data_IF_287814397218
#
_entry.id   IF_287814397218
#
_cell.length_a   1.000
_cell.length_b   1.000
_cell.length_c   1.000
_cell.angle_alpha   90.00
_cell.angle_beta   90.00
_cell.angle_gamma   90.00
#
_symmetry.space_group_name_H-M   'P 1'
#
loop_
_entity.id
_entity.type
_entity.pdbx_description
1 polymer ?
#
# COMPACT_ATOMS: atom_id res chain seq x y z
N UNK A 1 1.89 -16.22 -11.03
CA UNK A 1 2.44 -15.24 -10.53
C UNK A 1 1.73 -15.22 -8.92
N UNK A 2 3.03 -15.19 -7.87
CA UNK A 2 2.38 -14.85 -6.57
C UNK A 2 3.21 -13.14 -5.98
N UNK A 3 2.32 -12.80 -5.78
CA UNK A 3 2.32 -11.25 -5.50
C UNK A 3 1.87 -10.74 -4.08
N UNK A 4 3.01 -10.27 -3.36
CA UNK A 4 2.44 -10.22 -2.16
C UNK A 4 2.75 -8.60 -1.18
N UNK A 5 1.27 -7.93 -1.02
CA UNK A 5 0.82 -6.78 -0.35
C UNK A 5 1.62 -6.85 1.04
N UNK A 6 1.88 -5.74 1.58
CA UNK A 6 1.95 -5.52 2.91
C UNK A 6 1.35 -4.35 3.34
N UNK A 7 0.51 -4.21 4.33
CA UNK A 7 -0.27 -3.08 4.66
C UNK A 7 0.65 -2.03 5.61
N UNK A 8 0.27 -0.80 5.81
CA UNK A 8 0.66 0.41 6.32
C UNK A 8 1.77 -0.04 7.27
N UNK A 9 3.34 0.83 6.81
CA UNK A 9 4.33 0.27 7.86
C UNK A 9 4.27 1.58 8.83
N UNK A 10 4.07 0.87 9.93
CA UNK A 10 4.11 2.32 11.21
C UNK A 10 5.67 2.67 11.96
N UNK A 11 6.11 3.53 11.94
CA UNK A 11 7.27 3.90 12.67
C UNK A 11 8.40 2.82 11.85
N UNK A 12 8.87 3.27 13.23
CA UNK A 12 10.77 2.53 13.10
C UNK A 12 10.02 0.64 13.88
N UNK A 13 9.16 0.47 14.73
CA UNK A 13 8.63 -0.57 15.42
C UNK A 13 7.77 -1.29 14.16
N UNK A 14 6.95 -0.58 13.54
CA UNK A 14 6.92 -1.47 12.00
C UNK A 14 7.94 -1.96 10.91
N UNK A 15 9.30 -1.09 10.71
CA UNK A 15 10.26 -0.96 10.08
C UNK A 15 11.03 -2.41 10.89
N UNK A 16 11.53 -2.53 11.82
CA UNK A 16 11.96 -3.74 12.55
C UNK A 16 11.20 -5.13 12.41
N UNK A 17 9.64 -4.69 12.51
CA UNK A 17 8.67 -5.73 12.41
C UNK A 17 8.76 -6.42 11.02
N UNK A 18 8.85 -5.71 9.72
CA UNK A 18 9.23 -6.06 8.80
C UNK A 18 10.59 -7.30 8.04
N UNK A 19 11.54 -5.93 8.81
CA UNK A 19 13.07 -6.45 8.34
C UNK A 19 12.81 -8.36 9.06
N UNK A 20 12.52 -8.38 10.03
CA UNK A 20 12.46 -9.46 11.00
C UNK A 20 11.42 -10.64 9.75
N UNK A 21 10.21 -10.33 9.57
CA UNK A 21 9.69 -11.32 9.12
C UNK A 21 9.84 -11.47 7.28
N UNK A 22 9.48 -10.42 6.64
CA UNK A 22 9.43 -10.23 5.32
C UNK A 22 10.69 -11.28 4.63
N UNK A 23 11.74 -11.30 4.89
CA UNK A 23 12.55 -12.35 4.10
C UNK A 23 11.90 -13.67 4.02
N UNK A 24 11.85 -14.22 5.37
CA UNK A 24 11.69 -15.44 5.78
C UNK A 24 9.82 -15.84 4.77
N UNK A 25 9.02 -15.01 5.12
CA UNK A 25 7.93 -14.83 4.52
C UNK A 25 7.89 -14.87 3.00
N UNK A 26 8.72 -14.15 2.26
CA UNK A 26 8.61 -14.20 0.92
C UNK A 26 8.79 -15.53 0.72
N UNK A 27 9.99 -16.54 1.34
CA UNK A 27 10.79 -17.26 0.72
C UNK A 27 8.95 -18.93 0.85
N UNK A 28 8.45 -18.59 2.12
CA UNK A 28 7.74 -19.39 2.18
C UNK A 28 6.33 -19.78 1.47
N UNK A 29 6.14 -18.05 1.07
CA UNK A 29 5.47 -17.94 0.06
C UNK A 29 5.46 -18.11 -1.30
N UNK A 30 7.02 -17.99 -1.73
CA UNK A 30 6.99 -18.25 -2.90
C UNK A 30 6.91 -17.05 -4.13
N UNK A 31 6.16 -15.70 -3.09
CA UNK A 31 6.08 -13.98 -3.48
C UNK A 31 7.14 -13.81 -3.96
N UNK A 32 6.95 -14.12 -5.71
CA UNK A 32 8.12 -12.96 -6.79
C UNK A 32 7.93 -11.39 -6.77
N UNK A 33 7.49 -10.83 -5.90
CA UNK A 33 7.37 -9.23 -6.23
C UNK A 33 6.39 -8.93 -4.70
N UNK A 34 6.83 -7.96 -4.08
CA UNK A 34 6.53 -7.65 -2.95
C UNK A 34 6.47 -6.22 -2.90
N UNK A 35 4.95 -5.43 -2.54
CA UNK A 35 4.31 -4.06 -2.52
C UNK A 35 4.44 -3.83 -0.85
N UNK A 36 4.89 -2.45 -0.48
CA UNK A 36 4.86 -2.16 0.77
C UNK A 36 4.29 -0.35 0.74
N UNK A 37 3.24 -0.79 1.70
CA UNK A 37 3.19 0.30 1.88
C UNK A 37 3.89 1.43 2.86
N UNK A 38 4.57 2.21 2.60
CA UNK A 38 5.60 2.54 3.40
C UNK A 38 5.68 4.53 4.27
N UNK A 39 4.11 4.82 3.63
CA UNK A 39 3.82 6.72 4.17
C UNK A 39 4.20 6.77 5.60
N UNK A 40 4.10 5.77 6.52
CA UNK A 40 3.81 5.86 8.33
C UNK A 40 5.11 5.60 8.62
N UNK A 41 6.32 5.05 7.64
CA UNK A 41 7.28 4.52 8.53
C UNK A 41 8.23 5.60 9.47
N UNK A 42 8.31 6.73 8.93
CA UNK A 42 8.89 7.69 9.62
C UNK A 42 7.88 8.00 11.37
N UNK A 43 8.99 8.36 12.41
CA UNK A 43 8.56 8.51 13.36
C UNK A 43 7.36 10.16 13.47
N UNK A 44 6.48 10.07 13.63
CA UNK A 44 5.64 11.24 13.44
C UNK A 44 4.59 11.11 12.77
N UNK A 45 4.63 10.19 11.55
CA UNK A 45 3.96 10.26 10.73
C UNK A 45 4.91 10.74 9.02
N UNK A 46 4.61 10.22 7.99
CA UNK A 46 5.37 10.23 6.48
C UNK A 46 6.92 9.08 6.58
N UNK A 47 7.25 9.72 5.49
CA UNK A 47 8.49 8.40 5.13
C UNK A 47 9.79 9.67 4.88
N UNK A 48 10.80 8.93 5.85
CA UNK A 48 12.45 9.88 5.21
C UNK A 48 13.07 8.64 4.39
N UNK A 49 14.14 9.39 3.89
CA UNK A 49 15.02 8.32 2.95
C UNK A 49 15.58 7.27 3.56
N UNK A 50 16.19 7.63 4.86
CA UNK A 50 16.40 6.16 5.58
C UNK A 50 15.25 5.01 5.47
N UNK A 51 13.96 5.85 6.13
CA UNK A 51 12.92 4.42 6.58
C UNK A 51 12.54 3.87 5.00
N UNK A 52 12.82 4.59 4.14
CA UNK A 52 12.43 4.01 2.59
C UNK A 52 13.52 2.88 2.18
N UNK A 53 14.62 3.34 2.24
CA UNK A 53 15.76 3.07 2.19
C UNK A 53 15.85 1.20 3.04
N UNK A 54 15.41 1.41 4.33
CA UNK A 54 15.53 -0.09 4.97
C UNK A 54 14.26 -0.45 4.74
N UNK A 55 13.21 -0.17 4.68
CA UNK A 55 12.40 -1.08 3.77
C UNK A 55 12.32 -1.81 2.37
N UNK A 56 13.27 -0.92 1.66
CA UNK A 56 13.74 -1.58 0.74
C UNK A 56 14.85 -2.83 1.01
N UNK A 57 15.20 -2.26 1.96
CA UNK A 57 16.66 -3.46 1.84
C UNK A 57 15.96 -4.89 2.95
N UNK A 58 14.78 -4.52 3.15
CA UNK A 58 13.56 -5.68 4.18
C UNK A 58 13.41 -6.54 2.81
N UNK A 59 13.25 -6.40 1.49
CA UNK A 59 13.17 -6.86 0.66
C UNK A 59 11.64 -7.01 0.03
N UNK A 60 11.55 -5.45 0.14
CA UNK A 60 10.33 -4.53 -0.58
C UNK A 60 11.01 -4.35 -1.89
N UNK A 61 10.19 -4.73 -3.43
CA UNK A 61 10.61 -4.54 -4.33
C UNK A 61 9.73 -3.44 -5.04
N UNK A 62 8.79 -2.54 -4.22
CA UNK A 62 7.93 -1.50 -4.66
C UNK A 62 7.61 -0.79 -3.63
N UNK A 63 7.35 0.57 -3.24
CA UNK A 63 7.28 0.90 -1.71
C UNK A 63 6.32 2.20 -2.78
N UNK A 64 4.84 1.91 -1.67
CA UNK A 64 3.24 3.00 -2.25
C UNK A 64 3.41 3.87 -1.15
N UNK A 65 2.69 4.88 -1.12
CA UNK A 65 2.31 5.85 -0.39
C UNK A 65 1.29 6.46 -0.61
N UNK A 66 0.78 7.10 0.25
CA UNK A 66 -0.50 7.67 0.75
C UNK A 66 -0.40 9.14 1.18
N UNK A 67 -1.39 9.83 1.48
CA UNK A 67 -1.40 11.35 2.42
C UNK A 67 -1.01 11.69 2.99
N UNK A 68 -0.07 10.94 3.36
CA UNK A 68 1.22 11.42 4.31
C UNK A 68 2.58 10.99 3.47
N UNK A 69 2.28 10.27 2.21
CA UNK A 69 3.53 10.32 1.40
C UNK A 69 4.51 11.70 1.20
N UNK A 70 3.89 12.59 1.06
CA UNK A 70 4.31 13.98 0.49
C UNK A 70 4.88 14.75 2.14
N UNK A 71 4.68 14.12 3.12
CA UNK A 71 4.44 15.51 4.77
C UNK A 71 6.15 15.43 4.86
N UNK A 72 6.91 14.86 4.70
CA UNK A 72 8.51 15.20 4.65
C UNK A 72 9.52 15.48 3.20
N UNK A 73 9.62 16.49 3.45
CA UNK A 73 10.67 17.16 1.78
C UNK A 73 11.28 16.72 1.46
N UNK A 74 12.30 15.90 3.19
CA UNK A 74 13.41 15.09 2.61
C UNK A 74 13.24 13.79 1.95
N UNK A 75 12.17 13.45 1.84
CA UNK A 75 12.19 12.39 0.27
C UNK A 75 12.19 12.29 -0.73
N UNK A 76 12.08 13.61 -1.00
CA UNK A 76 11.40 14.53 -2.54
C UNK A 76 12.91 13.91 -3.21
N UNK A 77 13.84 14.25 -2.95
CA UNK A 77 15.06 14.29 -4.14
C UNK A 77 14.93 12.45 -4.47
N UNK A 78 14.35 10.71 -3.17
CA UNK A 78 14.19 9.94 -3.48
C UNK A 78 13.21 9.57 -4.50
N UNK A 79 12.25 10.48 -4.27
CA UNK A 79 10.81 9.87 -4.77
C UNK A 79 11.32 10.21 -7.03
N UNK A 80 11.87 11.29 -6.82
CA UNK A 80 12.66 11.94 -8.45
C UNK A 80 13.55 10.84 -8.96
N UNK A 81 14.34 10.40 -8.05
CA UNK A 81 15.34 9.15 -8.39
C UNK A 81 15.12 7.82 -8.59
N UNK A 82 13.75 7.73 -7.54
CA UNK A 82 13.70 6.13 -7.36
C UNK A 82 12.39 6.00 -8.17
N UNK A 83 12.20 4.94 -9.14
CA UNK A 83 11.10 4.84 -9.89
C UNK A 83 10.14 3.55 -8.99
N UNK A 84 10.92 3.18 -8.37
CA UNK A 84 9.97 2.34 -7.04
C UNK A 84 9.55 2.39 -6.18
N UNK A 85 9.42 3.91 -5.66
CA UNK A 85 9.06 4.38 -5.10
C UNK A 85 7.97 5.60 -5.35
N UNK A 86 6.56 4.90 -5.38
CA UNK A 86 5.55 5.54 -5.89
C UNK A 86 4.34 6.61 -4.74
N UNK A 87 4.58 7.85 -5.30
CA UNK A 87 3.43 8.40 -4.34
C UNK A 87 1.98 8.78 -5.53
N UNK A 88 1.03 8.49 -4.61
CA UNK A 88 -0.47 8.58 -5.25
C UNK A 88 -0.38 9.13 -6.80
N UNK A 89 -1.22 9.07 -7.55
CA UNK A 89 -1.16 9.41 -9.27
C UNK A 89 -2.11 10.16 -9.29
N UNK A 90 -2.91 10.45 -8.32
CA UNK A 90 -3.50 11.81 -8.38
C UNK A 90 -3.59 13.01 -7.99
N UNK A 91 -2.21 12.97 -7.33
CA UNK A 91 -1.60 14.34 -7.09
C UNK A 91 -1.48 15.05 -8.18
N UNK A 92 -1.50 16.69 -7.92
CA UNK A 92 -0.83 17.40 -9.15
C UNK A 92 0.40 16.92 -9.63
N UNK A 93 0.40 16.96 -11.00
CA UNK A 93 1.41 16.54 -11.91
C UNK A 93 3.05 17.23 -11.39
N UNK A 94 2.70 18.11 -10.95
CA UNK A 94 4.18 18.97 -10.18
C UNK A 94 4.99 18.10 -8.91
N UNK A 95 3.68 17.53 -8.39
CA UNK A 95 4.61 16.75 -7.18
C UNK A 95 5.30 15.78 -7.23
N UNK A 96 6.43 15.93 -6.55
CA UNK A 96 7.59 15.02 -6.94
C UNK A 96 7.52 13.61 -6.96
N UNK A 97 8.21 13.17 -8.42
CA UNK A 97 7.92 11.05 -8.32
C UNK A 97 7.27 10.92 -9.03
N UNK A 98 6.76 9.73 -9.44
CA UNK A 98 5.75 9.11 -9.77
C UNK A 98 4.86 8.62 -9.08
N UNK A 99 3.07 8.31 -9.90
CA UNK A 99 2.31 7.42 -9.08
C UNK A 99 2.44 5.98 -9.89
N UNK A 100 3.43 5.60 -10.89
CA UNK A 100 3.02 3.85 -11.02
C UNK A 100 4.24 3.74 -11.82
N UNK A 101 4.86 2.17 -12.01
CA UNK A 101 5.68 2.03 -12.60
C UNK A 101 5.61 0.63 -13.31
N UNK A 102 6.33 0.19 -14.14
CA UNK A 102 6.02 -0.99 -15.16
C UNK A 102 7.86 -1.76 -14.85
N UNK A 103 7.33 -2.50 -14.14
CA UNK A 103 8.70 -4.09 -14.02
C UNK A 103 8.75 -4.89 -14.94
N UNK A 104 9.77 -5.05 -15.41
CA UNK A 104 10.18 -6.56 -15.99
C UNK A 104 10.21 -7.90 -15.23
N UNK A 105 9.12 -8.57 -15.49
CA UNK A 105 9.53 -9.99 -14.39
C UNK A 105 10.09 -11.12 -15.45
N UNK A 106 10.38 -10.68 -16.71
CA UNK A 106 11.05 -11.61 -17.72
C UNK A 106 10.07 -12.14 -18.47
N UNK A 107 9.15 -12.93 -18.06
CA UNK A 107 7.96 -13.76 -18.73
C UNK A 107 6.40 -12.78 -18.42
N UNK A 108 6.90 -11.82 -17.89
CA UNK A 108 5.11 -11.03 -17.78
C UNK A 108 5.97 -9.25 -17.21
N UNK A 109 5.16 -8.67 -17.75
CA UNK A 109 5.00 -6.99 -17.63
C UNK A 109 4.33 -6.72 -16.32
N UNK A 110 4.74 -6.13 -15.22
CA UNK A 110 3.59 -6.05 -14.16
C UNK A 110 3.53 -4.64 -13.76
N UNK A 111 2.33 -3.65 -13.94
CA UNK A 111 2.24 -2.28 -13.48
C UNK A 111 1.63 -2.47 -12.11
N UNK A 112 2.04 -1.19 -11.68
CA UNK A 112 1.79 -1.39 -9.96
C UNK A 112 1.41 0.39 -9.66
N UNK A 113 0.35 0.62 -9.24
CA UNK A 113 -0.34 2.04 -9.32
C UNK A 113 -0.59 2.34 -7.89
N UNK A 114 -0.11 3.65 -7.30
CA UNK A 114 -0.69 4.07 -6.02
C UNK A 114 -1.64 5.19 -6.57
N UNK A 115 -2.55 4.75 -5.75
CA UNK A 115 -3.70 6.13 -5.66
C UNK A 115 -4.10 6.32 -4.43
N UNK A 116 -4.90 7.85 -4.28
CA UNK A 116 -5.59 8.18 -3.01
C UNK A 116 -6.92 8.39 -2.95
N UNK A 117 -7.56 8.24 -1.94
CA UNK A 117 -9.14 8.38 -1.99
C UNK A 117 -9.37 10.05 -2.02
N UNK A 118 -10.63 10.40 -2.15
CA UNK A 118 -10.69 11.37 -1.79
C UNK A 118 -12.11 11.67 -0.89
N UNK A 119 -12.93 10.68 -0.48
CA UNK A 119 -13.81 10.69 0.58
C UNK A 119 -12.94 10.88 1.61
N UNK A 120 -13.81 11.66 2.78
CA UNK A 120 -13.43 12.22 3.93
C UNK A 120 -11.77 12.22 3.83
N UNK A 121 -11.01 12.75 2.87
CA UNK A 121 -9.87 13.16 2.60
C UNK A 121 -9.45 14.34 2.31
N UNK A 122 -7.99 14.40 2.06
CA UNK A 122 -7.78 16.28 1.52
C UNK A 122 -8.10 16.53 0.05
N UNK A 123 -8.76 17.01 -0.72
CA UNK A 123 -8.97 17.13 -2.22
C UNK A 123 -8.15 17.23 -3.04
N UNK A 124 -7.94 16.42 -3.87
CA UNK A 124 -7.34 15.91 -4.69
C UNK A 124 -8.10 15.80 -6.05
N UNK A 125 -7.47 15.06 -7.35
CA UNK A 125 -8.03 14.93 -8.63
C UNK A 125 -8.92 13.66 -8.18
N UNK A 126 -9.97 13.11 -8.99
CA UNK A 126 -10.70 11.91 -9.03
C UNK A 126 -9.82 10.68 -9.24
N UNK A 127 -10.21 9.63 -7.90
CA UNK A 127 -9.38 8.38 -8.15
C UNK A 127 -9.41 7.24 -9.01
N UNK A 128 -10.73 8.02 -9.58
CA UNK A 128 -11.38 6.59 -10.86
C UNK A 128 -10.82 7.65 -12.02
N UNK A 129 -10.68 8.79 -12.59
CA UNK A 129 -10.33 9.65 -14.29
C UNK A 129 -8.70 9.20 -13.66
N UNK A 130 -7.99 9.22 -12.31
CA UNK A 130 -6.55 8.65 -12.63
C UNK A 130 -6.34 7.01 -12.81
N UNK A 131 -7.18 6.25 -12.36
CA UNK A 131 -6.95 4.83 -12.69
C UNK A 131 -7.20 4.67 -14.27
N UNK A 132 -8.44 5.25 -14.73
CA UNK A 132 -8.43 5.26 -16.04
C UNK A 132 -6.95 5.60 -16.60
N UNK A 133 -6.72 6.85 -16.81
CA UNK A 133 -5.07 7.14 -17.29
C UNK A 133 -4.16 6.16 -16.82
N UNK A 134 -3.87 5.88 -15.80
CA UNK A 134 -2.45 5.07 -15.19
C UNK A 134 -3.00 3.43 -16.01
N UNK A 135 -3.78 3.22 -15.80
CA UNK A 135 -4.46 1.62 -16.46
C UNK A 135 -4.21 1.43 -18.06
N UNK A 136 -4.78 2.95 -18.44
CA UNK A 136 -4.55 2.56 -19.94
C UNK A 136 -2.81 2.94 -20.37
N UNK A 137 -2.29 3.90 -19.75
CA UNK A 137 -0.93 3.97 -19.80
C UNK A 137 0.06 3.08 -19.96
N UNK A 138 -0.86 2.05 -18.90
CA UNK A 138 0.28 0.75 -18.82
C UNK A 138 0.09 -0.18 -19.29
N UNK A 139 -1.24 -0.22 -19.75
CA UNK A 139 -1.52 -1.60 -20.57
C UNK A 139 -0.45 -1.05 -22.19
N UNK A 140 -0.93 0.42 -22.78
CA UNK A 140 -0.37 0.65 -23.50
C UNK A 140 1.35 0.59 -23.64
N UNK A 141 2.22 0.76 -22.60
CA UNK A 141 3.59 0.26 -22.19
C UNK A 141 3.94 -1.29 -22.40
N UNK A 142 2.87 -2.56 -22.09
CA UNK A 142 2.76 -3.67 -22.35
C UNK A 142 2.62 -4.45 -20.75
N UNK A 143 1.87 -3.37 -19.70
CA UNK A 143 1.42 -4.35 -18.55
C UNK A 143 0.31 -5.34 -18.99
N UNK A 144 0.86 -6.65 -18.61
CA UNK A 144 -0.36 -7.59 -18.34
C UNK A 144 -0.88 -7.88 -17.61
N UNK A 145 0.05 -7.68 -16.06
CA UNK A 145 -0.35 -7.79 -14.86
C UNK A 145 -0.21 -6.35 -14.39
N UNK A 146 -1.33 -5.74 -13.93
CA UNK A 146 -1.89 -4.40 -13.25
C UNK A 146 -2.43 -5.16 -11.86
N UNK A 147 -1.73 -3.99 -10.60
CA UNK A 147 -2.19 -4.02 -9.20
C UNK A 147 -2.03 -2.38 -8.50
N UNK A 148 -3.33 -2.24 -7.92
CA UNK A 148 -3.44 -0.50 -7.07
C UNK A 148 -3.77 -1.16 -6.05
N UNK A 149 -2.56 -0.11 -5.22
CA UNK A 149 -2.75 0.10 -3.87
C UNK A 149 -3.84 1.52 -3.64
N UNK A 150 -4.81 1.32 -3.61
CA UNK A 150 -6.19 2.55 -2.84
C UNK A 150 -6.04 2.91 -2.01
N UNK A 151 -5.17 3.71 -1.50
CA UNK A 151 -4.91 4.49 -0.26
C UNK A 151 -6.27 5.54 0.75
N UNK A 152 -6.87 4.98 1.06
CA UNK A 152 -8.69 5.51 1.33
C UNK A 152 -9.08 5.36 2.76
N UNK A 153 -9.66 6.15 2.96
CA UNK A 153 -10.63 6.26 4.18
C UNK A 153 -12.15 5.21 4.46
N UNK A 154 -12.65 5.68 2.94
CA UNK A 154 -14.03 5.12 2.92
C UNK A 154 -14.40 4.16 2.34
N UNK A 155 -14.87 2.94 2.98
CA UNK A 155 -15.28 1.75 2.38
C UNK A 155 -15.85 1.69 1.43
N UNK A 156 -16.95 2.17 1.18
CA UNK A 156 -17.98 2.26 -0.24
C UNK A 156 -16.97 2.80 -1.45
N UNK A 157 -15.71 4.16 -1.33
CA UNK A 157 -15.16 4.56 -2.26
C UNK A 157 -14.03 3.08 -2.47
N UNK A 158 -13.58 2.82 -1.43
CA UNK A 158 -12.59 1.19 -1.96
C UNK A 158 -13.51 0.15 -3.14
N UNK A 159 -14.52 -0.08 -2.23
CA UNK A 159 -15.63 -1.06 -3.35
C UNK A 159 -16.04 -0.90 -4.60
N UNK A 160 -16.29 1.08 -4.44
CA UNK A 160 -16.50 0.90 -5.81
C UNK A 160 -15.40 1.10 -7.01
N UNK A 161 -14.57 1.68 -6.86
CA UNK A 161 -13.15 1.44 -6.99
C UNK A 161 -13.09 0.10 -7.89
N UNK A 162 -12.88 -1.05 -6.65
CA UNK A 162 -12.70 -2.40 -7.15
C UNK A 162 -13.50 -2.73 -8.22
N UNK A 163 -14.87 -2.27 -8.24
CA UNK A 163 -15.81 -3.11 -9.24
C UNK A 163 -16.07 -2.36 -10.54
N UNK A 164 -15.67 -1.27 -10.28
CA UNK A 164 -15.36 -0.13 -11.66
C UNK A 164 -14.25 -0.66 -12.25
N UNK A 165 -13.03 -1.33 -11.89
CA UNK A 165 -11.86 -1.49 -12.23
C UNK A 165 -11.78 -3.30 -12.51
N UNK A 166 -13.12 -3.97 -12.36
CA UNK A 166 -13.03 -5.66 -12.20
C UNK A 166 -13.13 -5.88 -13.47
N UNK A 167 -11.93 -7.43 -14.10
CA UNK A 167 -11.41 -7.67 -14.70
C UNK A 167 -10.65 -6.61 -15.96
N UNK A 168 -10.35 -4.99 -15.63
CA UNK A 168 -9.52 -4.23 -16.26
C UNK A 168 -8.22 -4.45 -15.77
N UNK A 169 -7.97 -4.73 -14.25
CA UNK A 169 -6.70 -4.87 -13.42
C UNK A 169 -6.59 -6.47 -12.71
N UNK A 170 -5.50 -6.49 -12.44
CA UNK A 170 -5.52 -8.28 -11.53
C UNK A 170 -5.79 -7.91 -10.28
N UNK A 171 -5.36 -6.84 -9.38
CA UNK A 171 -5.54 -6.80 -8.43
C UNK A 171 -5.96 -5.49 -7.91
N UNK A 172 -6.95 -5.23 -6.84
CA UNK A 172 -7.10 -3.78 -6.44
C UNK A 172 -6.61 -4.31 -4.65
N UNK A 173 -6.03 -3.58 -3.85
CA UNK A 173 -6.01 -3.24 -2.72
C UNK A 173 -6.35 -2.00 -1.86
N UNK A 174 -7.04 -1.99 -1.02
CA UNK A 174 -6.95 -0.56 0.46
C UNK A 174 -5.91 -1.22 1.25
N UNK A 175 -5.37 0.29 1.41
CA UNK A 175 -4.48 0.76 3.19
C UNK A 175 -5.05 2.09 3.09
N UNK A 176 -4.36 2.32 4.32
CA UNK A 176 -4.83 3.57 4.88
C UNK A 176 -5.76 3.29 6.59
N UNK A 177 -6.46 2.29 6.69
CA UNK A 177 -7.11 2.05 7.89
C UNK A 177 -6.54 1.36 9.04
N UNK A 178 -5.23 0.58 8.20
CA UNK A 178 -4.46 -0.01 9.55
C UNK A 178 -5.34 -1.13 10.48
N UNK A 179 -6.69 -1.33 9.99
CA UNK A 179 -7.28 -2.40 10.24
C UNK A 179 -7.64 -3.37 9.35
N UNK A 180 -7.21 -4.71 9.31
CA UNK A 180 -6.80 -6.03 8.32
C UNK A 180 -8.59 -6.42 7.72
N UNK A 181 -9.27 -6.22 6.96
CA UNK A 181 -10.65 -6.58 6.44
C UNK A 181 -10.73 -7.96 6.43
N UNK A 182 -11.88 -8.48 6.96
CA UNK A 182 -11.96 -10.10 6.05
C UNK A 182 -12.41 -9.91 4.64
N UNK A 183 -12.67 -9.33 3.65
CA UNK A 183 -13.48 -9.69 2.66
C UNK A 183 -12.41 -9.70 1.45
N UNK A 184 -11.25 -10.32 1.37
CA UNK A 184 -10.67 -11.10 0.51
C UNK A 184 -11.63 -11.89 -0.28
N UNK A 185 -11.34 -11.72 -1.56
CA UNK A 185 -12.02 -12.16 -2.65
C UNK A 185 -11.54 -11.69 -4.22
N UNK A 186 -12.49 -12.94 -5.11
CA UNK A 186 -11.49 -12.55 -6.68
C UNK A 186 -13.17 -12.21 -7.34
N UNK A 187 -13.53 -10.71 -7.49
CA UNK A 187 -14.49 -10.07 -8.19
C UNK A 187 -14.67 -11.33 -9.84
N UNK A 188 -16.19 -10.95 -9.87
CA UNK A 188 -16.76 -11.66 -10.81
C UNK A 188 -15.29 -11.94 -11.87
N UNK A 189 -15.26 -10.56 -12.63
CA UNK A 189 -14.50 -10.31 -13.76
C UNK A 189 -13.00 -10.61 -13.53
N UNK A 190 -12.62 -11.36 -12.02
CA UNK A 190 -11.67 -11.92 -11.96
C UNK A 190 -10.16 -10.95 -11.50
N UNK A 191 -10.77 -9.51 -10.99
CA UNK A 191 -9.88 -8.51 -10.18
C UNK A 191 -9.53 -9.48 -8.32
N UNK A 192 -8.26 -9.61 -8.15
CA UNK A 192 -8.31 -9.63 -7.15
C UNK A 192 -8.59 -8.61 -6.03
N UNK A 193 -9.33 -8.21 -4.85
CA UNK A 193 -10.18 -7.18 -3.90
C UNK A 193 -9.73 -7.58 -2.82
N UNK A 194 -9.38 -6.99 -1.81
CA UNK A 194 -9.31 -6.83 -0.11
C UNK A 194 -9.91 -4.88 0.29
N UNK A 195 -10.73 -4.73 0.98
CA UNK A 195 -10.90 -3.18 1.48
C UNK A 195 -9.50 -2.78 2.06
N UNK A 196 -8.86 -3.67 3.03
CA UNK A 196 -7.90 -3.03 3.48
C UNK A 196 -6.69 -3.80 4.10
N UNK A 197 -6.01 -3.89 3.92
CA UNK A 197 -4.98 -4.54 4.39
C UNK A 197 -3.83 -4.57 5.33
N UNK A 198 -4.86 -3.72 6.15
CA UNK A 198 -3.91 -3.48 8.10
C UNK A 198 -2.61 -2.75 7.43
N UNK A 199 -2.00 -3.09 8.77
CA UNK A 199 -0.83 -2.19 9.00
C UNK A 199 0.39 -3.52 9.27
N UNK A 200 1.43 -3.09 9.03
CA UNK A 200 2.65 -3.41 9.55
C UNK A 200 3.08 -2.66 10.94
N UNK A 201 3.13 -3.05 11.96
CA UNK A 201 3.31 -2.40 13.42
C UNK A 201 3.09 -3.33 14.71
N UNK A 202 3.23 -1.96 15.92
CA UNK A 202 2.54 -2.62 17.51
C UNK A 202 1.39 -3.16 17.29
N UNK A 203 1.31 -4.26 17.69
CA UNK A 203 -0.02 -5.26 17.71
C UNK A 203 -1.25 -4.56 19.15
N UNK A 204 -0.55 -4.38 19.99
CA UNK A 204 -1.27 -3.64 21.45
C UNK A 204 -1.02 -1.93 21.01
N UNK A 205 -1.64 -1.37 19.91
CA UNK A 205 -1.88 -0.28 19.75
C UNK A 205 -3.63 0.24 19.37
N UNK A 206 -3.89 1.24 18.91
CA UNK A 206 -4.82 2.29 18.23
C UNK A 206 -3.96 2.50 17.12
N UNK A 207 -4.42 1.58 16.55
CA UNK A 207 -3.71 2.38 14.80
C UNK A 207 -2.28 2.34 14.74
N UNK A 208 -1.25 1.80 15.72
CA UNK A 208 -0.06 2.12 15.90
C UNK A 208 0.11 3.26 16.70
N UNK A 209 -0.66 3.49 17.26
CA UNK A 209 -0.09 4.52 18.55
C UNK A 209 -0.82 3.61 19.37
N UNK A 210 -0.40 4.80 20.99
CA UNK A 210 -0.06 3.97 22.14
C UNK A 210 -1.72 4.13 22.99
N UNK A 211 -2.63 3.66 22.70
CA UNK A 211 -3.95 3.57 23.72
C UNK A 211 -4.29 4.47 24.60
N UNK A 212 -3.24 4.64 25.30
CA UNK A 212 -3.47 6.09 26.72
C UNK A 212 -3.90 6.94 25.71
N UNK A 213 -2.48 7.64 25.05
CA UNK A 213 -2.76 8.78 24.06
C UNK A 213 -3.73 8.99 23.37
N UNK A 214 -4.22 8.02 22.59
CA UNK A 214 -5.80 8.01 21.54
C UNK A 214 -6.51 8.13 22.21
N UNK A 215 -7.17 7.32 23.46
CA UNK A 215 -7.91 7.30 24.77
C UNK A 215 -8.64 8.83 24.97
N UNK A 216 -7.14 9.44 25.71
CA UNK A 216 -7.16 10.35 25.89
C UNK A 216 -7.47 11.72 25.21
N UNK A 217 -6.80 11.81 23.69
CA UNK A 217 -7.23 12.00 22.60
C UNK A 217 -9.25 12.30 22.34
N UNK A 218 -9.64 11.32 22.23
CA UNK A 218 -10.67 11.18 22.18
C UNK A 218 -11.95 11.27 22.90
N UNK A 219 -11.74 11.32 24.32
CA UNK A 219 -12.09 11.56 25.55
C UNK A 219 -12.02 13.11 25.43
N UNK A 220 -10.81 13.87 25.67
CA UNK A 220 -11.13 15.08 25.90
C UNK A 220 -11.04 16.07 24.75
N UNK A 221 -11.25 16.07 23.91
CA UNK A 221 -10.47 16.74 22.10
C UNK A 221 -9.25 17.16 22.42
N UNK A 222 -8.46 17.08 23.48
CA UNK A 222 -7.48 18.09 23.58
C UNK A 222 -6.18 17.51 22.85
N UNK A 223 -5.19 18.97 22.97
CA UNK A 223 -3.86 18.49 21.31
C UNK A 223 -2.86 17.04 22.72
N UNK A 224 -2.57 15.90 22.26
CA UNK A 224 -2.13 15.24 22.79
C UNK A 224 -1.04 14.53 21.83
N UNK A 225 0.46 14.46 22.68
CA UNK A 225 1.57 13.65 21.62
C UNK A 225 1.39 12.25 21.78
N UNK A 226 0.71 11.93 20.04
CA UNK A 226 1.33 10.82 20.23
C UNK A 226 2.50 9.86 20.38
N UNK A 227 2.73 8.61 20.56
CA UNK A 227 3.76 7.63 20.90
C UNK A 227 3.88 6.06 20.34
N UNK A 228 4.27 5.72 19.34
CA UNK A 228 4.11 4.44 19.67
C UNK A 228 4.82 3.40 20.44
N UNK A 229 3.75 2.83 21.07
CA UNK A 229 3.91 1.73 22.11
C UNK A 229 5.29 0.66 21.70
N UNK A 230 6.08 0.26 22.61
CA UNK A 230 7.20 -1.09 22.00
C UNK A 230 5.93 -2.50 22.70
N UNK A 231 6.37 -3.38 22.17
CA UNK A 231 5.97 -4.49 22.55
C UNK A 231 5.86 -5.78 21.37
N UNK A 232 4.90 -6.34 21.19
CA UNK A 232 4.64 -7.61 19.97
C UNK A 232 4.20 -6.57 19.01
N UNK A 233 4.78 -6.99 17.41
CA UNK A 233 4.60 -6.48 16.33
C UNK A 233 3.73 -7.56 15.60
N UNK A 234 2.64 -6.90 14.57
CA UNK A 234 2.43 -7.81 13.94
C UNK A 234 2.32 -7.44 12.75
N UNK A 235 2.69 -7.96 11.18
CA UNK A 235 2.64 -7.99 10.02
C UNK A 235 1.12 -8.36 9.33
N UNK A 236 0.86 -7.50 8.93
CA UNK A 236 -0.79 -7.99 8.02
C UNK A 236 -0.57 -7.40 6.07
N UNK A 237 -1.18 -8.60 5.75
CA UNK A 237 -0.85 -7.74 3.97
C UNK A 237 -1.97 -8.93 3.15
N UNK A 238 -1.96 -9.22 2.34
CA UNK A 238 -2.56 -10.16 1.02
C UNK A 238 -1.17 -10.67 0.42
N UNK A 239 -1.65 -11.71 -0.30
CA UNK A 239 -0.82 -12.78 -1.63
C UNK A 239 -2.04 -12.52 -2.15
N UNK A 240 -2.03 -12.51 -3.49
CA UNK A 240 -2.45 -12.80 -4.80
C UNK A 240 -1.90 -13.64 -5.57
N UNK A 241 -2.47 -14.73 -6.09
CA UNK A 241 -2.03 -15.76 -7.21
C UNK A 241 -2.53 -15.14 -8.32
N UNK A 242 -1.61 -14.66 -9.07
CA UNK A 242 -2.39 -14.18 -10.55
C UNK A 242 -2.06 -15.07 -11.55
N UNK A 243 -2.94 -15.52 -12.68
CA UNK A 243 -2.55 -16.06 -13.64
C UNK A 243 -1.90 -15.24 -14.71
N UNK A 244 -0.60 -15.90 -14.99
CA UNK A 244 0.32 -15.16 -15.84
C UNK A 244 -0.34 -14.89 -17.24
N UNK A 245 -0.87 -15.75 -18.04
CA UNK A 245 -1.31 -15.83 -19.19
C UNK A 245 -2.74 -15.02 -19.39
N UNK A 246 -3.72 -14.89 -18.19
CA UNK A 246 -4.91 -14.08 -18.58
C UNK A 246 -4.99 -12.95 -17.75
N UNK A 247 -3.44 -12.58 -17.16
CA UNK A 247 -3.65 -11.30 -15.71
C UNK A 247 -4.38 -11.41 -14.61
N UNK A 248 -5.45 -12.47 -14.88
CA UNK A 248 -6.23 -12.68 -13.46
C UNK A 248 -6.01 -13.39 -12.03
N UNK A 249 -6.65 -12.90 -11.17
CA UNK A 249 -6.19 -13.33 -9.99
C UNK A 249 -7.28 -14.97 -9.77
N UNK A 250 -5.97 -15.80 -9.53
CA UNK A 250 -6.92 -16.87 -9.19
C UNK A 250 -7.22 -16.86 -7.83
N UNK A 251 -6.28 -16.48 -6.95
CA UNK A 251 -6.81 -16.44 -5.01
C UNK A 251 -6.37 -15.38 -4.67
N UNK A 252 -6.97 -14.78 -3.75
CA UNK A 252 -6.47 -14.01 -2.64
C UNK A 252 -6.43 -14.58 -1.22
N UNK A 253 -5.23 -14.36 -0.59
CA UNK A 253 -5.57 -14.91 0.55
C UNK A 253 -4.22 -14.11 2.00
N UNK A 254 -5.56 -13.43 2.80
CA UNK A 254 -5.14 -12.62 3.84
C UNK A 254 -3.55 -13.37 4.79
N UNK A 255 -2.93 -12.61 5.07
CA UNK A 255 -1.66 -12.87 5.43
C UNK A 255 -1.75 -12.05 6.82
N UNK A 256 -1.03 -12.71 8.27
CA UNK A 256 -0.89 -11.84 9.41
C UNK A 256 -0.12 -12.93 9.98
N UNK A 257 1.13 -12.10 10.50
CA UNK A 257 2.39 -13.37 10.99
C UNK A 257 2.65 -12.11 12.29
#
# INVERSE_FOLDING_TARGET
>A
VKILTIGDVVARQGCDCLRQILPGLKRELGAKLTIVNGENSAVGNGILPGSAQFIFDSGADVITLGNHGLRRREIYPMLEENEFLLRPANYHPSAPGRGSVLLDMGAVQVGIISLLGAAFMEPIANPFDAADREVHRLKEAGAHIILIDFHAEATAEKRALGYYLDGRVSALFGTHTHVQTADEQVLPGGTGYITDLGMTGPQHSVLGVSPQAAIEKMRTGLPVRFTNPDGPCVLEGCLFDIDEKTGKTRSCTRIRR
#
